data_IF_937724043599
#
_entry.id   IF_937724043599
#
_cell.length_a   1.000
_cell.length_b   1.000
_cell.length_c   1.000
_cell.angle_alpha   90.00
_cell.angle_beta   90.00
_cell.angle_gamma   90.00
#
_symmetry.space_group_name_H-M   'P 1'
#
loop_
_entity.id
_entity.type
_entity.pdbx_description
1 polymer ?
#
# COMPACT_ATOMS: atom_id res chain seq x y z
N UNK A 1 -41.72 19.83 16.81
CA UNK A 1 -41.16 20.60 15.87
C UNK A 1 -39.99 20.72 16.34
N UNK A 2 -39.17 21.09 17.37
CA UNK A 2 -38.23 21.23 17.85
C UNK A 2 -36.73 19.80 17.45
N UNK A 3 -37.23 18.93 17.96
CA UNK A 3 -36.54 17.45 18.06
C UNK A 3 -36.17 17.32 16.61
N UNK A 4 -37.06 17.37 15.40
CA UNK A 4 -36.35 17.32 14.25
C UNK A 4 -35.81 18.10 13.11
N UNK A 5 -35.44 19.45 14.03
CA UNK A 5 -34.36 20.37 13.26
C UNK A 5 -33.27 20.01 13.95
N UNK A 6 -32.79 19.35 15.90
CA UNK A 6 -31.69 19.09 16.27
C UNK A 6 -31.26 17.64 15.14
N UNK A 7 -32.03 16.06 14.94
CA UNK A 7 -31.76 15.44 14.51
C UNK A 7 -31.45 16.06 12.93
N UNK A 8 -31.54 16.62 12.28
CA UNK A 8 -31.29 17.16 11.13
C UNK A 8 -29.85 17.96 10.95
N UNK A 9 -29.31 19.06 11.86
CA UNK A 9 -27.90 19.11 11.94
C UNK A 9 -27.15 17.98 12.50
N UNK A 10 -27.04 17.36 13.51
CA UNK A 10 -26.91 16.22 14.01
C UNK A 10 -26.21 15.74 12.70
N UNK A 11 -26.77 15.49 11.46
CA UNK A 11 -26.71 14.45 10.31
C UNK A 11 -25.50 15.40 9.61
N UNK A 12 -26.16 16.70 9.27
CA UNK A 12 -25.36 17.19 8.00
C UNK A 12 -23.62 17.74 9.12
N UNK A 13 -23.77 17.69 10.04
CA UNK A 13 -22.76 18.07 10.82
C UNK A 13 -21.43 16.37 11.13
N UNK A 14 -21.92 15.64 10.76
CA UNK A 14 -21.37 13.96 10.79
C UNK A 14 -20.78 13.81 9.07
N UNK A 15 -21.48 14.67 8.32
CA UNK A 15 -21.19 14.45 6.58
C UNK A 15 -20.16 15.73 6.74
N UNK A 16 -20.12 16.82 6.96
CA UNK A 16 -18.93 18.08 6.95
C UNK A 16 -17.91 18.21 7.51
N UNK A 17 -18.31 17.29 8.80
CA UNK A 17 -16.92 17.76 9.60
C UNK A 17 -15.33 16.80 9.40
N UNK A 18 -15.83 15.30 8.61
CA UNK A 18 -15.22 14.47 7.78
C UNK A 18 -13.95 15.13 6.34
N UNK A 19 -15.28 16.24 5.42
CA UNK A 19 -14.92 16.85 4.57
C UNK A 19 -14.15 17.87 4.57
N UNK A 20 -14.23 18.57 5.72
CA UNK A 20 -13.36 19.41 6.39
C UNK A 20 -12.17 19.56 6.41
N UNK A 21 -12.32 17.43 7.37
CA UNK A 21 -10.90 17.64 8.32
C UNK A 21 -9.82 17.23 6.88
N UNK A 22 -10.42 16.65 5.65
CA UNK A 22 -9.80 16.06 4.82
C UNK A 22 -9.42 16.78 4.02
N UNK A 23 -10.51 17.86 4.02
CA UNK A 23 -9.55 19.58 2.87
C UNK A 23 -8.56 20.00 3.97
N UNK A 24 -8.78 20.47 4.90
CA UNK A 24 -7.09 20.39 5.78
C UNK A 24 -6.40 19.78 5.70
N UNK A 25 -6.49 18.29 5.49
CA UNK A 25 -5.55 17.47 5.75
C UNK A 25 -5.01 17.59 4.47
N UNK A 26 -5.45 17.85 3.06
CA UNK A 26 -4.64 18.11 2.11
C UNK A 26 -4.09 18.93 2.09
N UNK A 27 -4.94 20.37 2.42
CA UNK A 27 -3.79 21.98 2.64
C UNK A 27 -2.61 21.54 3.27
N UNK A 28 -2.64 21.38 4.42
CA UNK A 28 -1.26 20.72 5.51
C UNK A 28 -0.16 19.73 4.32
N UNK A 29 -1.01 19.08 3.78
CA UNK A 29 0.29 18.00 2.81
C UNK A 29 1.13 18.43 2.00
N UNK A 30 -0.15 19.62 1.13
CA UNK A 30 0.46 20.57 0.03
C UNK A 30 1.60 21.64 0.81
N UNK A 31 1.20 22.01 1.69
CA UNK A 31 2.61 22.74 2.51
C UNK A 31 3.34 22.78 2.91
N UNK A 32 3.37 21.25 2.98
CA UNK A 32 4.89 20.56 3.35
C UNK A 32 5.49 20.31 2.34
N UNK A 33 4.79 19.80 1.44
CA UNK A 33 5.28 19.88 0.25
C UNK A 33 6.59 20.96 -0.49
N UNK A 34 5.71 22.00 -0.60
CA UNK A 34 6.13 23.77 -0.76
C UNK A 34 7.15 23.75 -0.19
N UNK A 35 7.80 23.45 1.61
CA UNK A 35 8.43 23.58 2.85
C UNK A 35 9.45 22.60 2.05
N UNK A 36 9.32 21.73 1.57
CA UNK A 36 10.52 20.76 1.54
C UNK A 36 10.22 19.97 -0.06
N UNK A 37 11.75 20.05 -0.77
CA UNK A 37 11.53 19.84 -2.09
C UNK A 37 11.83 18.06 -1.82
N UNK A 38 12.51 17.78 -1.06
CA UNK A 38 12.96 16.29 -0.43
C UNK A 38 11.75 15.31 -0.71
N UNK A 39 10.72 15.98 0.00
CA UNK A 39 9.43 15.30 0.57
C UNK A 39 8.81 15.25 -1.01
N UNK A 40 8.64 16.30 -1.57
CA UNK A 40 8.17 16.32 -2.61
C UNK A 40 8.59 15.53 -3.86
N UNK A 41 9.61 15.43 -3.92
CA UNK A 41 10.37 14.50 -4.96
C UNK A 41 9.99 13.21 -4.79
N UNK A 42 10.05 13.10 -3.42
CA UNK A 42 9.91 11.23 -2.87
C UNK A 42 8.45 10.89 -3.23
N UNK A 43 7.22 12.37 -3.02
CA UNK A 43 6.00 11.96 -3.38
C UNK A 43 5.95 11.81 -4.48
N UNK A 44 6.66 12.26 -5.78
CA UNK A 44 6.65 12.23 -6.94
C UNK A 44 7.07 10.76 -7.59
N UNK A 45 8.05 10.37 -6.77
CA UNK A 45 8.57 8.76 -7.39
C UNK A 45 7.75 8.03 -6.77
N UNK A 46 7.19 7.76 -5.46
CA UNK A 46 6.04 6.99 -5.25
C UNK A 46 4.60 7.01 -6.00
N UNK A 47 4.42 8.29 -6.34
CA UNK A 47 2.65 8.35 -7.46
C UNK A 47 3.54 7.68 -8.72
N UNK A 48 4.57 8.16 -9.49
CA UNK A 48 4.83 7.65 -10.79
C UNK A 48 5.17 5.73 -10.33
N UNK A 49 5.51 5.32 -9.30
CA UNK A 49 5.88 4.29 -9.25
C UNK A 49 4.48 3.14 -9.21
N UNK A 50 3.38 3.73 -8.55
CA UNK A 50 2.44 3.14 -8.36
C UNK A 50 1.69 2.94 -9.64
N UNK A 51 1.71 3.69 -11.12
CA UNK A 51 1.15 3.92 -12.24
C UNK A 51 1.87 2.10 -12.83
N UNK A 52 2.74 1.44 -12.23
CA UNK A 52 3.19 0.53 -12.57
C UNK A 52 2.07 -0.61 -12.99
N UNK A 53 1.35 -0.41 -11.86
CA UNK A 53 -0.07 -1.37 -11.57
C UNK A 53 -1.04 -1.78 -13.58
N UNK A 54 -0.61 -0.43 -14.12
CA UNK A 54 -1.18 -0.59 -15.46
C UNK A 54 -0.57 -1.02 -16.12
N UNK A 55 0.12 -1.62 -16.12
CA UNK A 55 1.42 -2.16 -17.36
C UNK A 55 0.88 -3.54 -17.47
N UNK A 56 0.55 -3.92 -18.24
CA UNK A 56 -0.30 -5.50 -19.13
C UNK A 56 0.77 -6.46 -19.44
N UNK A 57 2.15 -6.24 -19.61
CA UNK A 57 2.77 -7.13 -20.05
C UNK A 57 4.09 -6.80 -19.64
N UNK A 58 5.46 -7.51 -19.47
CA UNK A 58 7.03 -7.05 -18.87
C UNK A 58 7.38 -6.08 -20.03
N UNK A 59 7.41 -6.08 -21.28
CA UNK A 59 7.58 -5.55 -22.05
C UNK A 59 6.94 -3.78 -21.68
N UNK A 60 5.97 -3.72 -21.30
CA UNK A 60 5.56 -2.35 -20.70
C UNK A 60 6.08 -2.09 -19.65
N UNK A 61 6.73 -3.33 -18.66
CA UNK A 61 6.82 -3.19 -17.51
C UNK A 61 8.30 -2.62 -17.31
N UNK A 62 9.21 -3.73 -18.75
CA UNK A 62 10.34 -2.95 -18.58
C UNK A 62 10.91 -1.54 -18.59
N UNK A 63 10.02 -1.20 -20.04
CA UNK A 63 10.39 0.44 -20.50
C UNK A 63 9.92 1.26 -18.92
N UNK A 64 8.75 0.78 -18.36
CA UNK A 64 8.15 1.69 -17.47
C UNK A 64 9.32 1.67 -16.03
N UNK A 65 9.92 0.35 -15.61
CA UNK A 65 10.71 0.42 -14.50
C UNK A 65 12.14 1.30 -14.88
N UNK A 66 12.28 0.92 -16.18
CA UNK A 66 13.89 1.57 -16.53
C UNK A 66 13.46 2.90 -16.53
N UNK A 67 12.57 3.40 -17.12
CA UNK A 67 12.47 5.24 -17.19
C UNK A 67 11.93 5.73 -14.79
N UNK A 68 11.47 5.02 -14.51
CA UNK A 68 11.59 5.07 -13.38
C UNK A 68 12.19 4.90 -12.51
N UNK A 69 13.38 4.31 -12.39
CA UNK A 69 14.67 3.93 -12.34
C UNK A 69 15.50 5.21 -12.57
N UNK A 70 15.70 5.62 -13.71
CA UNK A 70 16.38 6.48 -14.14
C UNK A 70 15.99 7.78 -13.40
N UNK A 71 14.80 8.41 -13.47
CA UNK A 71 14.25 9.64 -12.43
C UNK A 71 14.57 9.18 -11.15
N UNK A 72 14.40 7.98 -10.47
CA UNK A 72 14.74 7.62 -9.02
C UNK A 72 16.14 8.36 -8.70
N UNK A 73 17.31 8.21 -9.64
CA UNK A 73 19.01 8.41 -9.60
C UNK A 73 18.74 9.52 -9.65
N UNK A 74 18.06 10.44 -10.78
CA UNK A 74 18.30 11.61 -11.65
C UNK A 74 17.86 12.54 -10.05
N UNK A 75 17.14 12.12 -9.10
CA UNK A 75 16.38 12.74 -8.16
C UNK A 75 17.40 13.06 -7.12
N UNK A 76 18.58 12.05 -6.57
CA UNK A 76 19.86 11.54 -5.92
C UNK A 76 19.43 11.64 -4.70
N UNK A 77 18.28 10.95 -4.10
CA UNK A 77 17.57 10.59 -2.73
C UNK A 77 18.52 9.67 -2.20
N UNK A 78 19.08 9.83 -1.42
CA UNK A 78 19.66 8.86 -0.37
C UNK A 78 19.02 8.03 0.25
N UNK A 79 17.89 8.34 0.59
CA UNK A 79 16.74 7.50 1.62
C UNK A 79 16.16 6.24 -0.01
N UNK A 80 16.70 6.71 -0.72
CA UNK A 80 16.18 5.90 -2.00
C UNK A 80 17.14 4.83 -2.61
N UNK A 81 18.01 4.98 -2.19
CA UNK A 81 19.22 3.94 -2.52
C UNK A 81 19.05 2.33 -2.31
N UNK A 82 18.51 2.05 -1.09
CA UNK A 82 18.18 1.00 -0.89
C UNK A 82 16.99 0.48 -1.75
N UNK A 83 16.12 1.34 -2.06
CA UNK A 83 15.00 0.76 -2.46
C UNK A 83 15.64 0.85 -4.39
N UNK A 84 16.45 2.06 -4.95
CA UNK A 84 16.96 1.38 -6.34
C UNK A 84 18.16 0.28 -6.32
N UNK A 85 18.65 -0.07 -5.49
CA UNK A 85 19.57 -1.15 -5.26
C UNK A 85 18.67 -2.34 -5.13
N UNK A 86 17.78 -2.72 -4.36
CA UNK A 86 16.17 -3.28 -4.38
C UNK A 86 15.92 -3.81 -6.07
N UNK A 87 15.32 -2.69 -6.65
CA UNK A 87 14.66 -2.95 -8.04
C UNK A 87 15.07 -3.11 -9.17
N UNK A 88 16.88 -2.79 -8.98
CA UNK A 88 17.69 -3.11 -10.01
C UNK A 88 18.22 -4.52 -9.63
N UNK A 89 18.24 -5.30 -8.51
CA UNK A 89 18.64 -6.74 -8.21
C UNK A 89 17.39 -7.73 -8.47
N UNK A 90 16.12 -6.97 -8.18
CA UNK A 90 15.21 -8.23 -8.38
C UNK A 90 14.37 -7.78 -9.69
N UNK A 91 14.99 -6.53 -10.76
CA UNK A 91 13.95 -6.51 -11.91
C UNK A 91 13.40 -7.56 -12.22
N UNK A 92 14.20 -8.67 -13.02
CA UNK A 92 13.93 -9.42 -13.87
C UNK A 92 12.18 -10.32 -13.44
N UNK A 93 12.51 -10.81 -11.67
CA UNK A 93 11.30 -10.84 -11.02
C UNK A 93 10.13 -10.38 -11.16
N UNK A 94 10.82 -8.80 -11.19
CA UNK A 94 9.17 -7.80 -10.91
C UNK A 94 8.73 -7.98 -12.51
N UNK A 95 9.23 -7.98 -13.43
CA UNK A 95 9.06 -8.55 -14.49
C UNK A 95 7.62 -9.31 -14.78
N UNK A 96 8.48 -10.35 -14.41
CA UNK A 96 7.96 -11.85 -15.02
C UNK A 96 6.54 -12.08 -13.89
N UNK A 97 6.40 -10.92 -12.92
CA UNK A 97 5.36 -11.07 -12.14
C UNK A 97 4.06 -10.21 -12.65
N UNK A 98 4.52 -9.75 -13.52
CA UNK A 98 3.39 -8.85 -14.59
C UNK A 98 2.53 -9.46 -15.76
N UNK A 99 3.64 -11.08 -16.10
CA UNK A 99 3.54 -11.62 -17.06
C UNK A 99 2.28 -12.95 -16.90
N UNK A 100 2.31 -12.89 -15.19
CA UNK A 100 1.82 -14.06 -14.59
C UNK A 100 0.66 -13.72 -14.00
N UNK A 101 -0.32 -14.18 -14.17
CA UNK A 101 -2.58 -14.46 -13.20
C UNK A 101 -2.23 -13.97 -11.93
N UNK A 102 -0.96 -14.91 -11.63
CA UNK A 102 -1.02 -14.99 -10.16
C UNK A 102 -1.02 -13.90 -9.03
N UNK A 103 -2.13 -14.17 -8.48
CA UNK A 103 -2.31 -12.95 -7.26
C UNK A 103 -1.68 -13.55 -6.01
N UNK A 104 -1.33 -12.89 -5.36
CA UNK A 104 -1.03 -13.39 -3.89
C UNK A 104 -2.18 -13.88 -2.59
N UNK A 105 -3.51 -13.88 -2.91
CA UNK A 105 -4.81 -12.77 -2.68
C UNK A 105 -4.68 -15.05 -2.15
N UNK A 106 -4.38 -15.90 -2.88
CA UNK A 106 -4.79 -17.26 -2.37
C UNK A 106 -3.99 -17.23 -0.96
N UNK A 107 -2.58 -17.22 -1.11
CA UNK A 107 -1.80 -17.16 0.71
C UNK A 107 -2.24 -16.22 1.11
N UNK A 108 -2.41 -14.92 1.04
CA UNK A 108 -2.98 -13.98 2.16
C UNK A 108 -4.39 -14.79 2.69
N UNK A 109 -5.58 -15.27 2.08
CA UNK A 109 -6.26 -15.74 2.22
C UNK A 109 -6.06 -16.89 3.49
N UNK A 110 -4.90 -17.86 3.29
CA UNK A 110 -4.22 -19.11 4.14
C UNK A 110 -3.77 -18.26 5.14
N UNK A 111 -3.26 -17.39 4.76
CA UNK A 111 -2.30 -16.60 6.16
C UNK A 111 -3.36 -16.17 7.04
N UNK A 112 -4.19 -15.57 6.64
CA UNK A 112 -5.30 -14.56 7.65
C UNK A 112 -6.28 -16.04 8.16
N UNK A 113 -6.61 -17.01 7.76
CA UNK A 113 -7.29 -18.49 8.23
C UNK A 113 -5.89 -18.59 9.22
N UNK A 114 -4.86 -18.83 9.01
CA UNK A 114 -4.23 -19.23 10.11
C UNK A 114 -4.28 -18.12 11.04
N UNK A 115 -4.25 -16.88 10.87
CA UNK A 115 -3.85 -16.06 11.80
C UNK A 115 -5.53 -16.38 13.06
N UNK A 116 -6.67 -16.42 11.98
CA UNK A 116 -7.73 -16.59 13.36
C UNK A 116 -7.81 -17.90 13.59
N UNK A 117 -7.30 -19.07 13.53
CA UNK A 117 -6.52 -20.13 13.93
C UNK A 117 -6.16 -20.28 15.17
N UNK A 118 -4.56 -19.40 15.21
CA UNK A 118 -4.13 -18.53 16.45
C UNK A 118 -4.88 -18.02 17.20
N UNK A 119 -5.76 -17.05 17.17
CA UNK A 119 -6.39 -16.20 17.93
C UNK A 119 -7.34 -17.21 18.56
N UNK A 120 -8.07 -18.44 18.18
CA UNK A 120 -9.01 -19.24 18.77
C UNK A 120 -8.43 -20.45 19.87
N UNK A 121 -7.32 -20.38 19.27
CA UNK A 121 -6.28 -21.36 20.08
C UNK A 121 -5.89 -21.11 21.50
N UNK A 122 -6.43 -19.96 21.97
CA UNK A 122 -6.04 -19.11 23.20
C UNK A 122 -4.90 -19.87 23.90
N UNK A 123 -3.62 -18.97 23.21
CA UNK A 123 -2.18 -19.21 23.21
C UNK A 123 -1.62 -20.60 23.49
N UNK A 124 -1.80 -21.51 22.40
CA UNK A 124 -0.95 -22.51 22.30
C UNK A 124 0.62 -22.27 21.98
N UNK A 125 0.90 -22.87 23.41
CA UNK A 125 2.50 -23.08 23.36
C UNK A 125 2.88 -23.88 22.50
N UNK A 126 2.19 -24.98 22.24
CA UNK A 126 2.94 -26.35 21.52
C UNK A 126 3.22 -26.53 19.73
N UNK A 127 4.07 -25.67 19.37
CA UNK A 127 4.04 -25.56 17.91
C UNK A 127 3.63 -26.87 16.90
N UNK A 128 3.92 -27.66 17.27
CA UNK A 128 3.72 -29.38 16.67
C UNK A 128 1.88 -29.49 16.81
N UNK A 129 1.29 -29.49 17.99
CA UNK A 129 -0.13 -29.12 18.03
C UNK A 129 -0.80 -28.33 17.00
N UNK A 130 0.18 -27.36 16.72
CA UNK A 130 -0.64 -25.43 16.28
C UNK A 130 -0.37 -26.12 14.68
N UNK A 131 0.23 -26.68 14.42
CA UNK A 131 0.84 -27.24 13.30
C UNK A 131 -0.18 -28.53 12.43
N UNK A 132 -0.34 -29.10 13.59
CA UNK A 132 -1.31 -30.15 13.11
C UNK A 132 -2.84 -29.78 13.06
N UNK A 133 -2.74 -28.78 13.95
CA UNK A 133 -4.11 -28.42 13.75
C UNK A 133 -4.38 -27.47 12.28
N UNK A 134 -3.31 -26.67 11.59
CA UNK A 134 -2.86 -26.07 10.39
C UNK A 134 -3.75 -27.01 9.09
N UNK A 135 -2.39 -28.16 9.84
CA UNK A 135 -2.92 -28.94 8.13
C UNK A 135 -4.13 -29.69 7.62
N UNK A 136 -5.04 -29.89 9.33
CA UNK A 136 -6.20 -30.25 9.10
C UNK A 136 -7.27 -29.43 8.88
N UNK A 137 -7.10 -27.92 9.64
CA UNK A 137 -7.84 -27.16 8.81
C UNK A 137 -8.60 -25.83 7.60
N UNK A 138 -6.56 -26.32 7.43
CA UNK A 138 -6.43 -25.26 6.07
C UNK A 138 -6.02 -26.15 4.76
#
# INVERSE_FOLDING_TARGET
>A
MHVYIHLKLRRNVNLVLPVLRYGVTQLVVKCMYALSEVLYKARLLKEEFLLIRNCKNSNEGKAFLTKWLNLARSFNLREFDDCIGAFTNWFEYILNSLDTLYTNGFVEGKNNRIKVLKRNAYGVQNFERFRKRILLSC
#
